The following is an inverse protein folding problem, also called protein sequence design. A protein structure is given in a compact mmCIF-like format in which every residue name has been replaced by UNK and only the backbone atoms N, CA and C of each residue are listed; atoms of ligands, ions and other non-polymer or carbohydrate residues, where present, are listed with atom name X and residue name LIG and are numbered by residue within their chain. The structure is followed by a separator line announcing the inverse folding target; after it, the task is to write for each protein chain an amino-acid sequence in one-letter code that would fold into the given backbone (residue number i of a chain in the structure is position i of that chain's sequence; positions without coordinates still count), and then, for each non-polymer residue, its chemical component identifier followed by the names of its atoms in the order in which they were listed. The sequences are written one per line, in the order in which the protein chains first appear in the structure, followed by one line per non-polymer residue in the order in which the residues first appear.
data_IF_858851883091
#
_entry.id   IF_858851883091
#
_cell.length_a   1.000
_cell.length_b   1.000
_cell.length_c   1.000
_cell.angle_alpha   90.00
_cell.angle_beta   90.00
_cell.angle_gamma   90.00
#
_symmetry.space_group_name_H-M   'P 1'
#
loop_
_entity.id
_entity.type
_entity.pdbx_description
1 polymer ?
#
# COMPACT_ATOMS: atom_id res chain seq x y z
N UNK A 1 -3.08 -4.07 7.93
CA UNK A 1 -3.82 -4.83 8.65
C UNK A 1 -5.29 -4.00 8.96
N UNK A 2 -6.14 -4.43 9.41
CA UNK A 2 -7.35 -4.14 10.12
C UNK A 2 -7.01 -3.87 11.04
N UNK A 3 -8.08 -3.30 11.89
CA UNK A 3 -7.69 -2.28 13.45
C UNK A 3 -7.84 -3.95 14.44
N UNK A 4 -9.06 -4.48 14.09
CA UNK A 4 -9.79 -5.84 14.77
C UNK A 4 -8.40 -6.87 15.00
N UNK A 5 -8.02 -7.14 13.56
CA UNK A 5 -6.86 -8.31 13.37
C UNK A 5 -5.85 -7.32 13.88
N UNK A 6 -5.02 -6.94 14.20
CA UNK A 6 -4.23 -5.76 14.79
C UNK A 6 -4.08 -5.77 16.77
N UNK A 7 -5.73 -4.95 17.03
CA UNK A 7 -5.87 -5.95 17.85
C UNK A 7 -5.75 -7.22 18.81
N UNK A 8 -5.85 -8.04 17.45
CA UNK A 8 -6.23 -9.69 18.18
C UNK A 8 -4.64 -9.97 17.96
N UNK A 9 -3.49 -9.37 17.38
CA UNK A 9 -2.50 -9.63 17.21
C UNK A 9 -1.17 -9.39 18.58
N UNK A 10 -1.97 -8.22 18.88
CA UNK A 10 -1.61 -7.37 19.92
C UNK A 10 -1.81 -8.21 21.40
N UNK A 11 -3.05 -8.85 21.44
CA UNK A 11 -3.33 -9.48 22.56
C UNK A 11 -3.46 -8.33 24.17
N UNK A 12 -3.20 -8.81 24.69
CA UNK A 12 -2.97 -8.05 25.86
C UNK A 12 -2.28 -6.56 25.65
N UNK A 13 -1.59 -6.77 25.04
CA UNK A 13 -0.68 -5.22 25.03
C UNK A 13 -1.84 -4.27 24.07
N UNK A 14 -3.12 -4.45 23.64
CA UNK A 14 -4.05 -3.83 22.82
C UNK A 14 -4.84 -3.10 24.37
N UNK A 15 -4.71 -3.11 25.44
CA UNK A 15 -5.19 -2.45 26.69
C UNK A 15 -4.21 -1.68 27.46
N UNK A 16 -3.00 -1.65 26.81
CA UNK A 16 -1.97 -0.84 27.03
C UNK A 16 -0.73 -1.60 27.71
N UNK A 17 0.49 -0.67 27.42
CA UNK A 17 1.37 -1.43 28.02
C UNK A 17 2.00 -0.87 28.95
N UNK A 18 2.00 -2.01 30.53
CA UNK A 18 2.99 -1.52 31.51
C UNK A 18 2.30 -0.48 32.20
N UNK A 19 0.81 -0.17 32.28
CA UNK A 19 0.33 1.22 32.66
C UNK A 19 0.06 2.47 32.09
N UNK A 20 0.72 2.19 30.78
CA UNK A 20 0.58 3.31 29.44
C UNK A 20 -0.65 2.92 28.98
N UNK A 21 -1.94 3.36 28.36
CA UNK A 21 -2.68 3.95 28.25
C UNK A 21 -2.11 3.67 26.68
N UNK A 22 -2.86 2.75 25.62
CA UNK A 22 -2.75 2.44 24.55
C UNK A 22 -4.27 2.91 23.64
N UNK A 23 -4.16 3.75 22.85
CA UNK A 23 -5.36 4.47 21.53
C UNK A 23 -5.11 3.72 20.21
N UNK A 24 -5.77 3.45 19.59
CA UNK A 24 -5.95 2.78 18.18
C UNK A 24 -6.22 4.53 17.40
N UNK A 25 -5.72 4.60 16.62
CA UNK A 25 -6.24 5.89 15.81
C UNK A 25 -6.40 5.37 14.44
N UNK A 26 -7.41 4.80 13.77
CA UNK A 26 -7.33 4.35 12.21
C UNK A 26 -7.52 6.03 11.10
N UNK A 27 -6.80 5.57 10.64
CA UNK A 27 -6.66 6.86 9.04
C UNK A 27 -6.57 5.93 8.16
N UNK A 28 -6.56 6.58 7.08
CA UNK A 28 -6.14 6.36 5.52
C UNK A 28 -5.02 5.68 5.46
N UNK A 29 -3.90 5.84 5.82
CA UNK A 29 -2.89 5.12 5.85
C UNK A 29 -2.32 3.96 6.51
N UNK A 30 -3.45 3.93 7.90
CA UNK A 30 -3.25 2.27 8.44
C UNK A 30 -3.69 2.68 9.86
N UNK A 31 -3.29 2.09 10.78
CA UNK A 31 -4.10 2.31 12.31
C UNK A 31 -2.66 3.20 13.05
N UNK A 32 -2.61 4.58 13.62
CA UNK A 32 -1.74 4.84 14.20
C UNK A 32 -2.13 3.89 16.01
N UNK A 33 -0.90 3.68 16.30
CA UNK A 33 -1.01 3.07 18.17
C UNK A 33 -0.62 4.11 18.86
N UNK A 34 -1.25 4.90 19.52
CA UNK A 34 -0.63 6.07 20.62
C UNK A 34 -0.65 5.25 22.14
N UNK A 35 0.55 5.51 22.94
CA UNK A 35 1.00 5.54 24.04
C UNK A 35 1.09 6.86 24.91
N UNK A 36 0.41 6.73 25.67
CA UNK A 36 0.78 7.61 26.77
C UNK A 36 0.76 7.68 28.17
N UNK A 37 1.97 8.59 28.35
CA UNK A 37 2.76 8.71 29.51
C UNK A 37 1.47 9.98 30.47
N UNK A 38 1.24 9.96 31.55
CA UNK A 38 0.58 10.95 32.07
C UNK A 38 0.86 10.59 33.96
N UNK A 39 1.34 12.19 34.20
CA UNK A 39 2.07 11.99 35.89
C UNK A 39 3.10 11.74 35.98
N UNK A 40 3.92 11.26 35.26
CA UNK A 40 5.42 10.82 35.07
C UNK A 40 6.45 12.29 35.02
N UNK A 41 7.60 12.03 36.04
CA UNK A 41 8.93 12.67 35.51
C UNK A 41 8.76 12.56 34.38
N UNK A 42 9.64 13.46 33.61
CA UNK A 42 10.08 13.70 32.19
C UNK A 42 11.16 12.14 31.66
N UNK A 43 11.54 11.91 32.12
CA UNK A 43 13.23 10.97 32.04
C UNK A 43 12.65 9.63 32.29
N UNK A 44 11.31 9.64 32.91
CA UNK A 44 10.46 8.36 32.99
C UNK A 44 9.45 7.68 32.30
N UNK A 45 8.96 8.97 31.95
CA UNK A 45 8.15 8.98 30.52
C UNK A 45 8.22 8.62 29.41
N UNK A 46 9.73 9.11 29.25
CA UNK A 46 10.61 8.88 27.68
C UNK A 46 11.00 7.38 28.26
N UNK A 47 11.31 6.98 29.19
CA UNK A 47 12.03 5.69 29.44
C UNK A 47 10.67 4.23 29.17
N UNK A 48 9.76 4.75 29.80
CA UNK A 48 8.85 3.59 29.63
C UNK A 48 7.98 4.39 28.40
N UNK A 49 7.76 4.79 27.42
CA UNK A 49 7.52 5.50 26.38
C UNK A 49 8.06 4.81 25.16
N UNK A 50 9.52 4.42 25.48
CA UNK A 50 9.98 3.97 24.48
C UNK A 50 10.18 2.29 24.33
N UNK A 51 9.99 1.91 26.00
CA UNK A 51 10.38 0.59 26.06
C UNK A 51 8.93 -0.15 25.74
N UNK A 52 7.73 0.36 25.80
CA UNK A 52 6.45 0.23 25.44
C UNK A 52 6.28 0.55 23.91
N UNK A 53 6.83 1.46 23.21
CA UNK A 53 6.71 1.23 21.37
C UNK A 53 7.62 0.10 21.02
N UNK A 54 8.91 -0.54 21.80
CA UNK A 54 9.60 -1.48 21.14
C UNK A 54 8.56 -2.98 21.58
N UNK A 55 7.87 -3.00 22.32
CA UNK A 55 7.21 -4.31 22.67
C UNK A 55 5.89 -3.99 21.49
N UNK A 56 5.32 -3.02 21.36
CA UNK A 56 4.47 -3.04 20.29
C UNK A 56 5.11 -3.03 18.59
N UNK A 57 6.02 -2.88 18.85
CA UNK A 57 6.87 -3.05 17.41
C UNK A 57 7.54 -4.78 16.90
N UNK A 58 7.63 -4.95 18.23
CA UNK A 58 7.52 -6.95 17.91
C UNK A 58 6.95 -7.29 18.17
N UNK A 59 5.82 -7.18 18.47
CA UNK A 59 4.44 -7.80 18.33
C UNK A 59 3.44 -7.65 16.90
N UNK A 60 3.55 -6.53 17.00
CA UNK A 60 3.14 -6.08 15.51
C UNK A 60 3.79 -6.53 14.23
N UNK A 61 5.32 -6.47 14.84
CA UNK A 61 6.05 -7.07 13.40
C UNK A 61 6.11 -6.55 11.95
N UNK A 62 6.01 -7.15 10.86
CA UNK A 62 6.44 -6.60 9.51
C UNK A 62 4.70 -5.46 9.55
N UNK A 63 4.28 -5.41 10.38
CA UNK A 63 2.66 -4.57 10.04
C UNK A 63 3.48 -2.84 10.57
N UNK A 64 4.53 -2.86 11.42
CA UNK A 64 4.98 -1.64 11.48
C UNK A 64 5.99 -0.92 10.32
N UNK A 65 5.54 0.28 10.08
CA UNK A 65 5.97 0.89 8.90
C UNK A 65 6.41 2.11 9.18
N UNK A 66 6.56 2.29 10.35
CA UNK A 66 7.17 3.92 10.74
C UNK A 66 6.66 4.59 12.33
N UNK A 67 6.75 5.62 12.65
CA UNK A 67 6.68 6.09 13.98
C UNK A 67 6.57 7.60 13.69
N UNK A 68 5.97 8.20 14.70
CA UNK A 68 5.52 9.55 14.57
C UNK A 68 4.95 10.16 13.57
N UNK A 69 5.84 10.90 12.81
CA UNK A 69 5.01 11.76 11.56
C UNK A 69 6.01 11.20 10.55
N UNK A 70 6.52 9.76 10.26
CA UNK A 70 7.16 8.98 9.21
C UNK A 70 5.30 8.91 8.14
N UNK A 71 5.95 8.95 6.75
CA UNK A 71 5.19 9.07 5.82
C UNK A 71 5.29 7.88 5.27
N UNK A 72 4.44 7.16 4.95
CA UNK A 72 4.68 5.66 4.52
C UNK A 72 5.72 5.83 2.74
N UNK A 73 4.62 6.62 2.21
CA UNK A 73 5.54 6.96 0.87
C UNK A 73 6.55 7.94 0.60
N UNK A 74 7.01 8.50 1.63
CA UNK A 74 8.41 8.73 1.94
C UNK A 74 9.05 7.73 2.29
N UNK A 75 8.74 7.01 3.51
CA UNK A 75 9.94 5.62 3.48
C UNK A 75 10.05 4.94 2.30
N UNK A 76 9.22 4.72 1.70
CA UNK A 76 9.00 3.43 0.58
C UNK A 76 10.09 4.17 -0.71
N UNK A 77 10.21 5.67 -0.61
CA UNK A 77 10.97 6.34 -1.71
C UNK A 77 12.45 6.26 -1.36
N UNK A 78 12.22 6.95 0.21
CA UNK A 78 14.08 6.60 0.59
C UNK A 78 14.40 5.20 0.71
N UNK A 79 13.83 3.87 0.72
CA UNK A 79 14.55 3.12 0.54
C UNK A 79 14.40 2.43 -0.58
N UNK A 80 13.63 2.92 -1.49
CA UNK A 80 14.35 2.61 -2.85
C UNK A 80 15.19 3.91 -3.57
N UNK A 81 15.45 4.53 -3.05
CA UNK A 81 16.80 5.47 -3.09
C UNK A 81 18.03 4.69 -2.63
N UNK A 82 17.84 4.36 -1.64
CA UNK A 82 18.88 3.39 -0.66
C UNK A 82 19.40 2.59 -1.49
N UNK A 83 19.01 1.96 -2.49
CA UNK A 83 19.17 0.99 -3.36
C UNK A 83 19.36 1.19 -4.87
N UNK A 84 19.60 2.21 -5.17
CA UNK A 84 19.18 2.70 -6.79
C UNK A 84 18.32 2.44 -7.50
N UNK A 85 16.52 1.93 -6.72
CA UNK A 85 15.87 1.76 -7.31
C UNK A 85 14.99 2.82 -8.07
N UNK A 86 14.28 2.74 -8.88
CA UNK A 86 13.41 4.07 -9.71
C UNK A 86 11.98 3.13 -9.70
N UNK A 87 11.07 4.19 -9.59
CA UNK A 87 9.10 3.20 -9.92
C UNK A 87 8.76 3.97 -10.99
N UNK A 88 7.68 3.54 -11.38
CA UNK A 88 6.93 3.71 -12.48
C UNK A 88 5.56 2.80 -11.79
N UNK A 89 4.32 3.77 -12.22
CA UNK A 89 2.78 3.10 -12.54
C UNK A 89 2.13 2.70 -12.91
N UNK A 90 1.78 1.66 -12.81
CA UNK A 90 0.02 1.15 -14.10
C UNK A 90 -0.94 1.33 -13.45
N UNK A 91 -2.06 2.25 -13.28
CA UNK A 91 -3.06 2.51 -12.60
C UNK A 91 -4.37 2.31 -13.08
N UNK A 92 -4.97 1.17 -12.85
CA UNK A 92 -6.34 1.40 -13.46
C UNK A 92 -7.78 2.06 -12.74
N UNK A 93 -8.54 0.85 -11.48
CA UNK A 93 -9.36 1.11 -10.84
C UNK A 93 -8.73 2.72 -9.59
N UNK A 94 -7.44 2.88 -9.45
CA UNK A 94 -6.87 4.26 -8.78
C UNK A 94 -6.97 5.27 -9.08
N UNK A 95 -6.90 5.22 -10.89
CA UNK A 95 -6.56 6.59 -11.65
C UNK A 95 -5.71 7.66 -11.64
N UNK A 96 -4.30 6.98 -10.86
CA UNK A 96 -3.35 8.45 -10.69
C UNK A 96 -3.05 8.44 -9.33
N UNK A 97 -4.23 7.87 -8.55
CA UNK A 97 -4.28 8.40 -7.16
C UNK A 97 -2.53 7.61 -6.40
N UNK A 98 -2.27 6.87 -6.52
CA UNK A 98 -0.87 6.05 -6.29
C UNK A 98 0.32 6.98 -6.66
N UNK A 99 -0.08 7.58 -8.24
CA UNK A 99 1.34 8.38 -8.35
C UNK A 99 0.92 9.56 -7.99
N UNK A 100 -0.65 10.17 -7.94
CA UNK A 100 -0.26 11.13 -7.06
C UNK A 100 0.15 11.65 -5.19
N UNK A 101 -0.05 10.19 -4.76
CA UNK A 101 0.45 9.95 -3.55
C UNK A 101 1.90 9.79 -3.71
N UNK A 102 2.65 9.09 -4.44
CA UNK A 102 4.05 9.54 -4.49
C UNK A 102 4.95 10.47 -4.50
N UNK A 103 3.83 11.18 -5.76
CA UNK A 103 4.87 12.92 -6.24
C UNK A 103 4.17 13.69 -5.51
N UNK A 104 3.45 13.81 -4.32
CA UNK A 104 3.34 14.59 -2.80
C UNK A 104 4.75 14.50 -2.12
N UNK A 105 5.55 14.16 -2.62
CA UNK A 105 6.91 13.80 -1.32
C UNK A 105 7.45 14.78 -2.06
N UNK A 106 8.02 16.13 -1.49
CA UNK A 106 9.36 16.58 -2.28
C UNK A 106 10.62 15.91 -2.87
N UNK A 107 10.89 16.07 -3.85
CA UNK A 107 12.20 15.79 -4.32
C UNK A 107 11.99 14.29 -5.00
N UNK A 108 11.12 13.51 -4.75
CA UNK A 108 9.88 12.32 -5.33
C UNK A 108 10.51 11.73 -6.97
N UNK A 109 11.19 13.33 -7.91
CA UNK A 109 11.57 13.12 -9.01
C UNK A 109 12.37 12.13 -9.59
N UNK A 110 13.49 12.04 -8.38
CA UNK A 110 14.85 10.99 -8.36
C UNK A 110 14.95 9.82 -8.65
N UNK A 111 13.71 9.68 -7.68
CA UNK A 111 12.75 8.00 -7.63
C UNK A 111 11.41 7.72 -8.21
N UNK A 112 10.73 8.42 -8.76
CA UNK A 112 9.99 8.41 -9.64
C UNK A 112 9.68 9.06 -11.24
N UNK A 113 9.61 7.76 -11.64
CA UNK A 113 9.99 8.07 -13.42
C UNK A 113 8.67 8.28 -14.26
N UNK A 114 7.32 7.94 -13.65
CA UNK A 114 6.50 8.28 -14.11
C UNK A 114 5.36 7.42 -13.83
N UNK A 115 4.11 7.30 -14.72
CA UNK A 115 3.21 6.25 -14.71
C UNK A 115 1.89 6.25 -15.76
N UNK A 116 1.57 5.01 -15.60
CA UNK A 116 0.65 5.22 -17.00
C UNK A 116 -1.20 5.05 -15.96
N UNK A 117 -2.27 6.35 -16.69
CA UNK A 117 -3.69 5.64 -16.12
C UNK A 117 -4.17 4.44 -17.11
N UNK A 118 -4.25 3.31 -16.99
CA UNK A 118 -4.84 2.15 -18.17
C UNK A 118 -6.03 1.81 -17.61
N UNK A 119 -7.12 3.17 -18.19
CA UNK A 119 -8.28 2.63 -17.43
C UNK A 119 -9.11 1.70 -18.35
N UNK A 120 -8.88 2.09 -19.67
CA UNK A 120 -9.50 1.65 -20.69
C UNK A 120 -8.92 -0.02 -21.31
N UNK A 121 -9.23 -0.84 -21.45
CA UNK A 121 -8.24 -2.31 -21.61
C UNK A 121 -7.54 -2.11 -23.33
N UNK A 122 -8.12 -1.21 -24.21
CA UNK A 122 -7.42 -0.57 -25.01
C UNK A 122 -6.04 -0.05 -24.59
N UNK A 123 -6.17 0.97 -23.75
CA UNK A 123 -4.70 1.71 -22.96
C UNK A 123 -4.01 0.78 -22.63
N UNK A 124 -4.71 -0.77 -21.96
CA UNK A 124 -3.96 -1.89 -21.23
C UNK A 124 -2.82 -2.20 -22.09
N UNK A 125 -3.54 -2.35 -23.49
CA UNK A 125 -2.61 -3.14 -24.59
C UNK A 125 -1.80 -2.10 -25.00
N UNK A 126 -2.04 -1.25 -25.63
CA UNK A 126 -1.52 -0.34 -26.09
C UNK A 126 -0.21 0.72 -25.61
N UNK A 127 -0.54 0.95 -24.49
CA UNK A 127 0.56 1.79 -23.73
C UNK A 127 1.47 0.60 -22.52
N UNK A 128 0.84 -0.54 -22.32
CA UNK A 128 1.89 -1.36 -21.02
C UNK A 128 1.85 -2.84 -21.69
N UNK A 129 1.59 -2.95 -23.16
CA UNK A 129 1.39 -3.84 -23.58
C UNK A 129 0.89 -5.69 -23.39
N UNK A 130 0.10 -5.15 -22.52
CA UNK A 130 -0.72 -6.50 -21.91
C UNK A 130 -1.16 -7.24 -23.30
N UNK A 131 -1.57 -8.36 -22.86
CA UNK A 131 -1.63 -9.33 -23.99
C UNK A 131 -3.08 -9.55 -24.47
N UNK A 132 -4.05 -9.01 -25.34
CA UNK A 132 -5.70 -9.01 -25.23
C UNK A 132 -6.60 -10.12 -25.26
N UNK A 133 -5.30 -11.58 -25.57
CA UNK A 133 -5.75 -12.60 -25.26
C UNK A 133 -6.03 -12.83 -23.37
N UNK A 134 -4.95 -12.03 -22.69
CA UNK A 134 -4.99 -12.27 -21.35
C UNK A 134 -6.30 -11.36 -21.13
N UNK A 135 -6.86 -10.46 -21.32
CA UNK A 135 -7.78 -9.90 -21.38
C UNK A 135 -8.83 -10.52 -21.58
N UNK A 136 -8.91 -11.53 -22.27
CA UNK A 136 -10.03 -11.80 -22.52
C UNK A 136 -10.75 -13.07 -22.11
N UNK A 137 -9.33 -13.85 -21.74
CA UNK A 137 -9.40 -15.16 -20.91
C UNK A 137 -10.09 -14.50 -19.27
N UNK A 138 -8.70 -14.04 -18.82
CA UNK A 138 -8.93 -14.14 -17.05
C UNK A 138 -9.72 -12.17 -17.12
N UNK A 139 -10.07 -12.01 -17.82
CA UNK A 139 -10.55 -10.22 -17.49
C UNK A 139 -10.03 -9.18 -17.08
N UNK A 140 -10.03 -8.03 -17.43
CA UNK A 140 -9.62 -7.05 -16.58
C UNK A 140 -8.70 -6.75 -15.30
N UNK A 141 -9.62 -7.54 -14.36
CA UNK A 141 -9.22 -7.80 -12.87
C UNK A 141 -9.33 -9.13 -12.70
N UNK A 142 -7.70 -9.02 -12.61
CA UNK A 142 -7.21 -10.52 -12.71
C UNK A 142 -5.38 -10.28 -12.07
N UNK A 143 -5.51 -11.37 -11.34
CA UNK A 143 -3.41 -11.49 -11.27
C UNK A 143 -2.81 -11.42 -12.36
N UNK A 144 -3.01 -11.83 -13.46
CA UNK A 144 -2.57 -12.00 -14.71
C UNK A 144 -2.27 -10.75 -15.18
N UNK A 145 -3.15 -9.90 -14.85
CA UNK A 145 -3.65 -8.46 -15.46
C UNK A 145 -2.47 -7.29 -15.02
N UNK A 146 -2.47 -7.71 -13.75
CA UNK A 146 -2.00 -7.14 -12.65
C UNK A 146 -0.41 -6.89 -12.34
N UNK A 147 0.01 -8.35 -13.09
CA UNK A 147 1.57 -8.52 -13.12
C UNK A 147 2.17 -7.90 -14.61
N UNK A 148 1.34 -8.43 -15.28
CA UNK A 148 1.08 -7.33 -16.61
C UNK A 148 1.61 -5.97 -16.75
N UNK A 149 0.62 -5.15 -16.02
CA UNK A 149 0.35 -3.87 -15.83
C UNK A 149 1.69 -3.02 -15.20
N UNK A 150 2.34 -4.12 -14.12
CA UNK A 150 3.76 -3.75 -12.98
C UNK A 150 4.84 -4.56 -14.31
N UNK A 151 5.04 -5.05 -15.03
CA UNK A 151 5.95 -5.52 -16.05
C UNK A 151 5.87 -4.23 -17.03
N UNK A 152 4.60 -3.85 -17.58
CA UNK A 152 4.75 -2.83 -18.50
C UNK A 152 5.32 -1.64 -18.18
N UNK A 153 4.28 -1.20 -16.86
CA UNK A 153 4.41 0.08 -16.34
C UNK A 153 6.34 0.23 -16.15
N UNK A 154 7.39 -1.11 -15.34
CA UNK A 154 8.86 -1.28 -15.29
C UNK A 154 9.45 -0.98 -16.45
N UNK A 155 9.10 -1.57 -18.02
CA UNK A 155 9.95 -1.52 -19.36
C UNK A 155 9.55 -0.16 -19.74
N UNK A 156 8.22 -0.16 -19.95
CA UNK A 156 7.74 1.25 -20.65
C UNK A 156 8.45 2.94 -20.06
N UNK A 157 8.62 2.87 -19.14
CA UNK A 157 9.10 3.75 -18.45
C UNK A 157 10.75 3.84 -17.84
N UNK A 158 11.15 3.02 -18.60
CA UNK A 158 12.78 2.62 -17.73
C UNK A 158 12.66 2.54 -16.62
N UNK A 159 11.61 1.88 -15.95
CA UNK A 159 12.06 2.23 -14.19
C UNK A 159 12.63 0.43 -13.45
N UNK A 160 13.01 0.57 -12.52
CA UNK A 160 13.79 -0.68 -11.79
C UNK A 160 12.80 -1.52 -11.38
N UNK A 161 11.29 -0.84 -10.72
CA UNK A 161 10.14 -1.34 -10.09
C UNK A 161 8.84 -0.27 -10.93
N UNK A 162 8.45 -1.62 -11.07
CA UNK A 162 6.90 -1.26 -11.77
C UNK A 162 5.69 -1.38 -11.04
N UNK A 163 4.70 -0.73 -10.29
CA UNK A 163 3.27 -1.26 -9.77
C UNK A 163 2.49 -1.38 -10.81
N UNK A 164 1.32 -2.17 -10.71
CA UNK A 164 0.54 -2.42 -11.34
C UNK A 164 -0.75 -3.04 -10.67
N UNK A 165 -2.10 -1.57 -10.46
CA UNK A 165 -3.15 -1.99 -9.66
C UNK A 165 -4.35 -2.01 -10.94
N UNK A 166 -5.16 -3.18 -10.37
CA UNK A 166 -6.41 -3.34 -11.22
C UNK A 166 -7.51 -3.77 -10.25
N UNK A 167 -8.90 -2.99 -10.79
CA UNK A 167 -9.94 -3.85 -9.52
C UNK A 167 -11.16 -3.21 -10.07
N UNK A 168 -12.30 -3.95 -8.90
CA UNK A 168 -13.62 -3.60 -9.08
C UNK A 168 -13.98 -2.31 -8.00
N UNK A 169 -13.77 -1.12 -8.00
CA UNK A 169 -14.12 -0.53 -7.31
C UNK A 169 -15.57 -0.07 -7.11
N UNK A 170 -16.79 -0.41 -7.57
CA UNK A 170 -18.03 -0.16 -7.59
C UNK A 170 -18.47 0.71 -8.28
N UNK A 171 -19.65 1.07 -7.85
CA UNK A 171 -20.68 -0.05 -6.92
C UNK A 171 -21.08 -1.06 -7.99
N UNK A 172 -21.17 -1.23 -8.67
CA UNK A 172 -21.20 -2.41 -10.18
C UNK A 172 -19.80 -2.59 -10.72
N UNK A 173 -20.09 -4.17 -11.40
CA UNK A 173 -18.89 -3.96 -11.79
C UNK A 173 -18.46 -5.51 -11.38
N UNK A 174 -19.08 -6.25 -10.36
CA UNK A 174 -18.68 -7.17 -9.40
C UNK A 174 -19.82 -7.99 -9.68
N UNK A 175 -18.94 -9.67 -9.57
CA UNK A 175 -19.26 -11.19 -9.66
C UNK A 175 -19.49 -11.84 -8.22
N UNK A 176 -19.36 -13.15 -8.46
CA UNK A 176 -19.42 -13.73 -6.98
C UNK A 176 -18.31 -13.80 -6.73
N UNK A 177 -17.43 -14.24 -7.84
CA UNK A 177 -16.02 -14.62 -7.82
C UNK A 177 -14.84 -13.25 -7.68
N UNK A 178 -15.27 -11.92 -7.98
CA UNK A 178 -14.77 -10.89 -8.06
C UNK A 178 -15.62 -9.90 -7.45
N UNK A 179 -16.42 -9.79 -6.31
CA UNK A 179 -17.20 -9.18 -5.92
C UNK A 179 -16.32 -7.66 -5.36
N UNK A 180 -17.07 -6.62 -5.87
CA UNK A 180 -16.87 -5.42 -5.60
C UNK A 180 -15.88 -5.20 -4.53
N UNK A 181 -14.72 -4.02 -4.59
CA UNK A 181 -13.85 -4.12 -3.73
C UNK A 181 -12.33 -4.97 -3.93
N UNK A 182 -12.66 -6.29 -4.77
CA UNK A 182 -11.81 -7.15 -5.44
C UNK A 182 -10.20 -5.70 -6.13
N UNK A 183 -9.26 -6.20 -5.76
CA UNK A 183 -8.54 -5.63 -6.32
C UNK A 183 -7.19 -6.38 -6.02
N UNK A 184 -6.48 -6.25 -7.07
CA UNK A 184 -5.07 -7.07 -7.43
C UNK A 184 -3.76 -6.01 -7.68
N UNK A 185 -3.29 -6.08 -6.84
CA UNK A 185 -1.58 -5.03 -6.97
C UNK A 185 -0.55 -6.43 -7.19
N UNK A 186 0.19 -5.23 -8.11
CA UNK A 186 1.52 -6.32 -8.20
C UNK A 186 2.54 -5.55 -8.27
N UNK A 187 4.03 -6.33 -7.79
CA UNK A 187 5.21 -5.30 -8.08
C UNK A 187 5.89 -6.31 -9.01
N UNK A 188 6.59 -5.31 -10.07
CA UNK A 188 7.53 -5.91 -10.66
C UNK A 188 9.20 -5.48 -10.00
N UNK A 189 9.94 -5.80 -9.42
CA UNK A 189 11.36 -5.19 -9.21
C UNK A 189 12.47 -6.38 -10.23
N UNK A 190 13.29 -5.41 -10.77
CA UNK A 190 14.26 -5.76 -11.69
C UNK A 190 13.45 -7.65 -12.70
N UNK A 191 12.40 -7.63 -12.46
CA UNK A 191 11.92 -8.93 -13.70
C UNK A 191 11.38 -9.92 -11.87
N UNK A 192 11.54 -9.25 -10.93
CA UNK A 192 10.92 -10.33 -9.99
C UNK A 192 9.45 -9.82 -9.54
N UNK A 193 8.43 -10.60 -10.13
CA UNK A 193 6.75 -10.55 -9.95
C UNK A 193 6.02 -10.64 -8.89
N UNK A 194 5.79 -9.83 -7.64
CA UNK A 194 4.55 -10.53 -6.72
C UNK A 194 3.34 -9.85 -6.69
N UNK A 195 2.32 -10.76 -6.76
CA UNK A 195 1.26 -9.73 -6.82
C UNK A 195 0.10 -10.57 -5.19
N UNK A 196 -0.71 -9.43 -5.08
CA UNK A 196 -1.40 -9.77 -3.56
C UNK A 196 -2.89 -9.23 -4.54
N UNK A 197 -3.96 -10.22 -3.89
CA UNK A 197 -5.39 -9.63 -3.83
C UNK A 197 -6.07 -9.52 -2.88
N UNK A 198 -6.62 -8.43 -2.91
CA UNK A 198 -7.35 -7.62 -1.85
C UNK A 198 -8.89 -7.35 -1.97
N UNK A 199 -9.20 -7.85 -1.04
CA UNK A 199 -10.79 -7.20 -1.16
C UNK A 199 -11.44 -6.32 0.20
N UNK A 200 -11.27 -5.07 -0.56
CA UNK A 200 -11.49 -4.00 0.00
C UNK A 200 -13.37 -4.00 0.61
N UNK A 201 -13.35 -2.96 1.74
CA UNK A 201 -14.83 -3.10 2.20
C UNK A 201 -14.95 -1.36 1.85
N UNK A 202 -16.11 -0.49 1.55
CA UNK A 202 -16.52 0.65 1.23
C UNK A 202 -16.76 0.97 0.06
N UNK A 203 -17.03 2.25 0.30
CA UNK A 203 -17.45 2.80 -1.10
C UNK A 203 -16.43 2.98 -2.40
N UNK A 204 -16.68 3.25 -3.07
CA UNK A 204 -16.03 3.70 -4.65
C UNK A 204 -14.95 4.25 -4.22
N UNK A 205 -15.00 5.68 -3.37
CA UNK A 205 -13.84 6.53 -2.89
C UNK A 205 -12.71 5.72 -1.96
N UNK A 206 -13.03 5.08 -1.33
CA UNK A 206 -12.61 4.33 -0.35
C UNK A 206 -11.85 2.97 -0.32
N UNK A 207 -12.41 2.32 -1.68
CA UNK A 207 -11.70 1.44 -2.47
C UNK A 207 -10.70 1.60 -3.30
N UNK A 208 -10.75 2.99 -3.68
CA UNK A 208 -10.10 3.43 -5.08
C UNK A 208 -8.56 4.48 -3.61
N UNK A 209 -8.85 4.66 -2.94
CA UNK A 209 -7.50 5.27 -1.96
C UNK A 209 -7.13 3.98 -1.40
#
# INVERSE_FOLDING_TARGET
IAESALADRLGELARGVDGLPLAFLPGQEGTDLRLVARGLPAAEAERRLAAGAERLRERAGDFVYGEDADDLAALVLAACRSRGLTVAVAESCTGGLLGARLTAVPGSSDVVLGGTIAYANAVKVAALGVAPALLAEAGAVSEGVARALAAGARERHGARVGIGITGVAGPGGGTAEKPVGTVWIAADVDGAVRAMRNVFVGDRAEIRF
#
